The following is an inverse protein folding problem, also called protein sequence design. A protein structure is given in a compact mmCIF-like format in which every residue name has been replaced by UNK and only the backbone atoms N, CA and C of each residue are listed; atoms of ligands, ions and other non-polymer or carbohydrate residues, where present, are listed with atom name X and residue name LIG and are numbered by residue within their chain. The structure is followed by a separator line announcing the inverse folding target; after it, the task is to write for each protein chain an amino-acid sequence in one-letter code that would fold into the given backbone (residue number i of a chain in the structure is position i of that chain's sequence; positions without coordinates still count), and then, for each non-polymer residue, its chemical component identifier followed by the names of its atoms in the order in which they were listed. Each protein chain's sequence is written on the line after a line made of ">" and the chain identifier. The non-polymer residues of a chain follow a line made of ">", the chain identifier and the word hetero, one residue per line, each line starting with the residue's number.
data_IF_227155868690
#
_entry.id   IF_227155868690
#
_cell.length_a   1.000
_cell.length_b   1.000
_cell.length_c   1.000
_cell.angle_alpha   90.00
_cell.angle_beta   90.00
_cell.angle_gamma   90.00
#
_symmetry.space_group_name_H-M   'P 1'
#
loop_
_entity.id
_entity.type
_entity.pdbx_description
1 polymer ?
#
# COMPACT_ATOMS: atom_id res chain seq x y z
N UNK A 1 12.81 11.27 4.02
CA UNK A 1 12.19 11.05 2.55
C UNK A 1 10.96 12.17 2.90
N UNK A 2 9.96 11.51 2.07
CA UNK A 2 8.50 11.21 2.27
C UNK A 2 7.96 10.23 3.05
N UNK A 3 7.16 10.46 3.77
CA UNK A 3 6.53 9.90 4.24
C UNK A 3 4.94 8.90 3.41
N UNK A 4 5.33 7.37 4.02
CA UNK A 4 4.20 6.62 3.28
C UNK A 4 3.35 6.06 4.25
N UNK A 5 2.01 5.94 3.95
CA UNK A 5 1.17 5.39 5.20
C UNK A 5 0.10 4.18 3.79
N UNK A 6 0.23 3.44 4.67
CA UNK A 6 -1.05 2.45 4.05
C UNK A 6 -2.03 2.02 5.22
N UNK A 7 -3.11 2.44 5.17
CA UNK A 7 -4.45 2.59 6.16
C UNK A 7 -5.06 1.04 6.26
N UNK A 8 -4.71 0.59 5.07
CA UNK A 8 -5.45 -0.76 4.54
C UNK A 8 -4.33 -1.79 3.98
N UNK A 9 -3.52 -2.28 5.15
CA UNK A 9 -2.00 -2.52 4.36
C UNK A 9 -2.14 -3.98 3.82
N UNK A 10 -3.35 -4.85 4.62
CA UNK A 10 -3.79 -6.18 4.26
C UNK A 10 -2.74 -7.42 4.46
N UNK A 11 -1.92 -8.13 4.04
CA UNK A 11 -0.29 -8.77 3.92
C UNK A 11 0.88 -7.98 3.92
N UNK A 12 0.31 -6.60 3.49
CA UNK A 12 1.47 -5.80 3.71
C UNK A 12 2.33 -5.45 2.46
N UNK A 13 1.51 -6.17 1.33
CA UNK A 13 2.65 -6.10 0.25
C UNK A 13 3.07 -4.54 -0.39
N UNK A 14 2.01 -3.48 -0.79
CA UNK A 14 3.22 -2.45 -0.86
C UNK A 14 3.84 -1.56 0.28
N UNK A 15 3.76 -2.13 1.52
CA UNK A 15 4.85 -2.00 3.07
C UNK A 15 5.89 -2.08 2.51
N UNK A 16 5.74 -3.25 2.37
CA UNK A 16 7.44 -4.56 1.76
C UNK A 16 7.52 -3.40 0.38
N UNK A 17 7.25 -3.81 -0.63
CA UNK A 17 7.90 -3.15 -1.38
C UNK A 17 8.85 -1.72 -1.25
N UNK A 18 7.79 -1.06 -0.46
CA UNK A 18 7.90 0.44 -0.55
C UNK A 18 9.29 0.58 0.34
N UNK A 19 9.35 -0.29 1.67
CA UNK A 19 10.53 -0.74 2.04
C UNK A 19 11.55 -1.27 1.83
N UNK A 20 11.56 -2.18 0.95
CA UNK A 20 12.88 -2.43 -0.16
C UNK A 20 12.98 -1.84 -0.81
N UNK A 21 12.94 -0.68 -1.49
CA UNK A 21 12.97 0.52 -2.19
C UNK A 21 14.17 1.64 -0.97
N UNK A 22 13.20 1.69 0.08
CA UNK A 22 14.22 2.75 0.63
C UNK A 22 15.65 1.82 1.46
N UNK A 23 15.46 0.35 1.43
CA UNK A 23 16.59 -0.13 2.29
C UNK A 23 17.58 -0.41 0.84
N UNK A 24 17.22 -0.17 -0.28
CA UNK A 24 18.19 -0.48 -1.74
C UNK A 24 17.73 -1.88 -2.02
N UNK A 25 16.90 -2.15 -1.81
CA UNK A 25 16.48 -3.85 -2.50
C UNK A 25 16.00 -4.01 -3.53
N UNK A 26 16.53 -4.81 -4.86
CA UNK A 26 15.80 -4.67 -5.72
C UNK A 26 15.18 -5.66 -6.03
N UNK A 27 13.73 -5.10 -7.09
CA UNK A 27 12.43 -6.22 -6.89
C UNK A 27 13.05 -7.41 -7.40
N UNK A 28 12.74 -8.24 -6.91
CA UNK A 28 13.09 -9.90 -7.46
C UNK A 28 14.49 -10.36 -6.77
N UNK A 29 14.56 -9.27 -5.79
CA UNK A 29 16.21 -10.07 -5.49
C UNK A 29 16.34 -11.30 -4.81
N UNK A 30 14.93 -12.12 -4.37
CA UNK A 30 15.52 -13.32 -3.63
C UNK A 30 14.99 -14.17 -4.45
N UNK A 31 14.44 -13.94 -5.90
CA UNK A 31 13.99 -15.18 -6.67
C UNK A 31 14.72 -15.52 -7.55
N UNK A 32 14.50 -17.03 -7.98
CA UNK A 32 15.07 -17.07 -9.28
C UNK A 32 14.59 -16.31 -10.66
N UNK A 33 15.20 -16.14 -11.71
CA UNK A 33 14.81 -15.84 -12.78
C UNK A 33 14.85 -16.66 -13.95
N UNK A 34 13.76 -16.97 -14.98
CA UNK A 34 13.83 -17.93 -16.15
C UNK A 34 15.07 -18.41 -16.52
N UNK A 35 15.93 -16.48 -17.10
CA UNK A 35 17.07 -16.93 -17.60
C UNK A 35 18.36 -17.31 -17.20
N UNK A 36 17.91 -17.83 -15.62
CA UNK A 36 19.20 -18.35 -15.14
C UNK A 36 19.27 -20.11 -15.22
N UNK A 37 18.40 -20.47 -16.50
CA UNK A 37 18.28 -21.78 -16.63
C UNK A 37 18.11 -22.09 -18.38
N UNK A 38 18.84 -20.63 -19.16
CA UNK A 38 19.22 -20.57 -20.54
C UNK A 38 20.78 -21.08 -20.74
N UNK A 39 20.95 -21.97 -21.42
CA UNK A 39 22.46 -22.30 -22.00
C UNK A 39 23.29 -21.31 -22.31
N UNK A 40 23.09 -20.21 -22.73
CA UNK A 40 23.97 -19.15 -23.05
C UNK A 40 24.18 -18.26 -21.78
N UNK A 41 23.04 -18.40 -20.58
CA UNK A 41 23.19 -17.77 -19.29
C UNK A 41 24.72 -17.88 -18.82
N UNK A 42 25.34 -16.24 -18.53
CA UNK A 42 26.40 -15.39 -17.98
C UNK A 42 26.33 -15.91 -16.27
N UNK A 43 26.64 -16.77 -15.66
CA UNK A 43 26.55 -16.99 -14.01
C UNK A 43 27.21 -15.55 -13.64
N UNK A 44 28.77 -15.64 -13.72
CA UNK A 44 29.45 -15.04 -13.62
C UNK A 44 29.24 -13.57 -13.57
N UNK A 45 28.68 -12.64 -14.36
CA UNK A 45 28.27 -11.81 -15.08
C UNK A 45 27.12 -11.33 -14.36
N UNK A 46 25.90 -12.31 -14.21
CA UNK A 46 25.28 -12.31 -13.11
C UNK A 46 25.09 -12.30 -11.21
N UNK A 47 26.39 -12.95 -11.50
CA UNK A 47 26.68 -12.85 -9.72
C UNK A 47 27.56 -11.39 -9.75
N UNK A 48 28.18 -10.76 -10.57
CA UNK A 48 28.96 -9.73 -10.23
C UNK A 48 28.01 -8.67 -10.23
N UNK A 49 27.18 -8.83 -11.84
CA UNK A 49 25.88 -7.20 -10.98
C UNK A 49 25.28 -7.93 -9.69
N UNK A 50 24.56 -8.83 -9.15
CA UNK A 50 23.92 -8.99 -8.09
C UNK A 50 24.92 -8.42 -6.60
N UNK A 51 26.18 -8.42 -6.94
CA UNK A 51 27.23 -8.60 -5.91
C UNK A 51 27.53 -6.91 -5.72
N UNK A 52 27.09 -6.26 -6.72
CA UNK A 52 27.50 -4.79 -7.09
C UNK A 52 26.57 -3.38 -6.22
N UNK A 53 25.29 -4.41 -6.26
CA UNK A 53 24.26 -3.74 -5.45
C UNK A 53 24.07 -3.29 -4.17
N UNK A 54 24.62 -2.16 -3.70
CA UNK A 54 24.72 -1.46 -2.50
C UNK A 54 23.94 -1.25 -2.03
N UNK A 55 23.31 -1.49 -0.63
CA UNK A 55 21.88 -1.09 0.24
C UNK A 55 22.36 0.31 0.54
N UNK A 56 20.87 0.97 0.46
CA UNK A 56 20.95 2.45 0.94
C UNK A 56 21.47 2.30 2.60
N UNK A 57 21.56 3.68 3.36
CA UNK A 57 21.96 3.91 4.25
C UNK A 57 20.30 4.03 4.80
N UNK A 58 20.30 3.45 5.98
CA UNK A 58 18.82 2.94 6.68
C UNK A 58 18.39 4.33 7.19
N UNK A 59 16.75 5.05 7.53
CA UNK A 59 16.90 5.95 8.21
C UNK A 59 16.26 5.50 9.29
N UNK A 60 16.87 7.07 9.97
CA UNK A 60 16.88 7.09 11.48
C UNK A 60 15.76 7.40 11.75
N UNK A 61 14.25 7.73 10.94
CA UNK A 61 13.30 7.35 12.07
C UNK A 61 12.00 6.77 10.92
N UNK A 62 11.05 6.64 11.06
CA UNK A 62 10.14 5.29 10.31
C UNK A 62 10.07 6.32 9.53
N UNK A 63 9.92 6.18 8.25
CA UNK A 63 9.13 6.47 7.01
C UNK A 63 7.98 6.24 6.42
N UNK A 64 7.92 5.05 7.03
CA UNK A 64 6.82 4.01 6.44
C UNK A 64 6.01 3.43 7.44
N UNK A 65 4.44 3.71 7.18
CA UNK A 65 3.42 3.16 8.22
C UNK A 65 2.27 2.45 7.64
N UNK A 66 2.04 1.65 8.62
CA UNK A 66 0.48 0.68 7.89
C UNK A 66 -0.38 0.36 9.03
N UNK A 67 -1.55 0.10 8.68
CA UNK A 67 -2.50 -0.15 9.33
C UNK A 67 -3.66 -1.24 8.93
N UNK A 68 -4.38 -2.05 9.79
CA UNK A 68 -5.66 -2.45 8.90
C UNK A 68 -6.33 -3.23 10.10
N UNK A 69 -7.25 -3.14 9.46
CA UNK A 69 -8.50 -3.40 10.65
C UNK A 69 -8.60 -5.18 11.50
N UNK A 70 -7.72 -5.85 10.98
CA UNK A 70 -7.74 -7.06 11.39
C UNK A 70 -6.44 -7.83 11.85
N UNK A 71 -6.30 -7.85 13.21
CA UNK A 71 -4.88 -7.95 13.90
C UNK A 71 -4.38 -9.23 13.06
N UNK A 72 -4.68 -10.21 12.49
CA UNK A 72 -4.20 -11.06 11.69
C UNK A 72 -3.76 -10.09 10.58
N UNK A 73 -4.06 -9.73 9.63
CA UNK A 73 -3.20 -8.66 8.84
C UNK A 73 -2.04 -8.37 9.47
N UNK A 74 -2.38 -7.45 10.11
CA UNK A 74 -1.06 -6.63 10.95
C UNK A 74 0.14 -7.29 11.53
N UNK A 75 -0.10 -8.67 12.01
CA UNK A 75 0.50 -10.06 12.18
C UNK A 75 1.15 -10.40 10.82
N UNK A 76 0.68 -10.55 9.92
CA UNK A 76 1.04 -11.01 8.69
C UNK A 76 1.82 -10.22 7.94
N UNK A 77 1.60 -9.09 8.31
CA UNK A 77 2.10 -7.73 7.18
C UNK A 77 4.09 -8.06 7.94
N UNK A 78 3.82 -8.16 9.35
CA UNK A 78 4.78 -7.70 10.47
C UNK A 78 5.53 -8.75 9.80
N UNK A 79 5.63 -10.44 9.98
CA UNK A 79 5.51 -11.60 9.46
C UNK A 79 6.44 -11.30 8.05
N UNK A 80 5.82 -10.82 6.91
CA UNK A 80 6.42 -10.21 5.59
C UNK A 80 7.54 -9.26 5.22
N UNK A 81 7.67 -8.58 6.00
CA UNK A 81 8.26 -7.39 6.23
C UNK A 81 9.80 -8.23 6.79
N UNK A 82 9.78 -9.08 7.78
CA UNK A 82 10.81 -9.91 8.20
C UNK A 82 11.35 -10.73 7.47
N UNK A 83 10.28 -11.62 6.45
CA UNK A 83 10.94 -12.36 5.64
C UNK A 83 11.26 -11.74 4.35
N UNK A 84 10.61 -10.50 4.41
CA UNK A 84 11.99 -9.52 3.08
C UNK A 84 12.96 -8.88 3.53
N UNK A 85 13.81 -9.18 4.37
CA UNK A 85 14.06 -8.87 5.21
C UNK A 85 14.52 -7.19 5.58
N UNK A 86 13.81 -6.29 5.96
CA UNK A 86 13.88 -5.07 6.29
C UNK A 86 14.45 -5.12 7.60
N UNK A 87 15.40 -4.18 7.71
CA UNK A 87 16.70 -4.15 8.90
C UNK A 87 15.98 -2.72 9.48
N UNK A 88 14.84 -1.32 9.30
CA UNK A 88 14.61 -0.81 9.66
C UNK A 88 13.17 -0.79 10.20
N UNK A 89 12.21 0.04 11.11
CA UNK A 89 11.08 -0.25 11.83
C UNK A 89 9.81 0.54 10.85
N UNK A 90 8.98 0.01 10.59
CA UNK A 90 7.83 0.15 9.98
C UNK A 90 6.56 -0.55 10.91
N UNK A 91 6.00 1.04 11.64
CA UNK A 91 4.91 1.06 12.62
C UNK A 91 3.78 0.87 12.12
N UNK A 92 3.35 -0.50 13.03
CA UNK A 92 1.97 -1.21 11.99
C UNK A 92 1.23 -0.73 13.49
N UNK A 93 -0.29 -0.50 13.32
CA UNK A 93 -1.57 -0.77 13.84
C UNK A 93 -2.33 -1.40 13.41
N UNK A 94 -3.20 -2.09 14.59
CA UNK A 94 -4.68 -2.50 14.18
C UNK A 94 -5.65 -0.99 14.68
N UNK A 95 -6.35 -0.77 13.37
CA UNK A 95 -6.72 0.13 13.39
C UNK A 95 -7.86 0.44 12.26
N UNK A 96 -8.99 0.25 12.35
CA UNK A 96 -10.28 0.90 11.24
C UNK A 96 -9.50 2.04 10.32
N UNK A 97 -9.93 2.04 9.23
CA UNK A 97 -9.18 3.04 7.99
C UNK A 97 -10.29 4.44 8.36
N UNK A 98 -11.49 4.19 8.83
CA UNK A 98 -12.41 5.97 8.91
C UNK A 98 -11.46 6.74 10.13
N UNK A 99 -10.99 5.46 11.06
CA UNK A 99 -9.98 6.24 12.73
C UNK A 99 -8.78 6.74 12.37
N UNK A 100 -7.80 6.55 11.14
CA UNK A 100 -6.82 6.99 11.09
C UNK A 100 -6.51 7.89 11.40
N UNK A 101 -5.58 8.76 11.52
CA UNK A 101 -4.65 9.82 11.73
C UNK A 101 -3.65 9.77 11.07
N UNK A 102 -2.82 10.72 10.81
CA UNK A 102 -1.54 11.28 9.84
C UNK A 102 -0.35 10.62 10.91
N UNK A 103 0.40 9.80 10.64
CA UNK A 103 1.26 9.15 11.16
C UNK A 103 2.71 9.87 11.46
N UNK A 104 2.08 11.23 11.24
CA UNK A 104 3.35 12.60 10.85
C UNK A 104 3.14 13.78 10.92
N UNK A 105 4.00 14.62 11.46
CA UNK A 105 3.10 16.41 11.15
C UNK A 105 3.50 16.88 9.78
N UNK A 106 4.84 15.98 9.08
CA UNK A 106 5.19 16.02 8.03
C UNK A 106 4.07 15.48 6.78
N UNK A 107 3.12 16.22 5.65
CA UNK A 107 2.70 16.06 4.68
C UNK A 107 3.17 14.42 3.99
N UNK A 108 2.73 13.42 3.67
CA UNK A 108 2.96 12.41 3.29
C UNK A 108 2.14 11.87 1.85
N UNK A 109 2.57 10.73 1.84
CA UNK A 109 1.92 9.84 0.50
C UNK A 109 0.83 8.84 1.35
N UNK A 110 -0.07 8.90 1.28
CA UNK A 110 -1.20 7.78 1.34
C UNK A 110 -1.39 7.02 0.53
N UNK A 111 -1.24 5.35 0.31
CA UNK A 111 -1.63 4.76 -0.64
C UNK A 111 -1.67 3.71 -0.39
N UNK A 112 -3.06 3.18 -0.79
CA UNK A 112 -3.49 1.85 -0.38
C UNK A 112 -4.66 0.71 -1.78
N UNK A 113 -4.56 0.02 -1.25
CA UNK A 113 -5.91 -0.90 -2.30
C UNK A 113 -6.88 -1.41 -1.20
N UNK A 114 -8.02 -0.21 -1.36
CA UNK A 114 -8.99 -0.42 -0.40
C UNK A 114 -9.94 -1.88 -1.24
N UNK A 115 -10.58 -2.58 0.04
CA UNK A 115 -11.25 -3.74 -0.36
C UNK A 115 -12.77 -3.19 -1.15
N UNK A 116 -13.20 -3.95 -1.81
CA UNK A 116 -14.14 -3.37 -3.31
C UNK A 116 -14.97 -5.10 -3.19
N UNK A 117 -16.03 -4.77 -3.88
CA UNK A 117 -16.75 -5.70 -3.77
C UNK A 117 -17.25 -6.36 -2.79
N UNK A 118 -17.48 -7.72 -2.69
CA UNK A 118 -17.59 -8.67 -1.92
C UNK A 118 -16.66 -8.67 -0.56
N UNK A 119 -15.74 -7.71 -0.78
CA UNK A 119 -14.76 -8.02 0.32
C UNK A 119 -15.31 -7.00 1.88
N UNK A 120 -16.08 -6.15 1.09
CA UNK A 120 -16.47 -5.00 1.99
C UNK A 120 -17.46 -5.36 3.56
N UNK A 121 -18.27 -6.61 3.07
CA UNK A 121 -19.21 -7.69 3.87
C UNK A 121 -18.78 -8.51 5.02
N UNK A 122 -17.32 -8.75 4.93
CA UNK A 122 -16.81 -9.87 5.81
C UNK A 122 -17.32 -10.11 7.10
N UNK A 123 -17.01 -8.71 7.66
CA UNK A 123 -17.65 -8.13 9.22
C UNK A 123 -18.92 -7.87 9.73
N UNK A 124 -19.57 -7.88 8.23
CA UNK A 124 -20.92 -6.71 8.89
C UNK A 124 -22.73 -7.56 9.45
N UNK A 125 -23.07 -7.20 9.63
CA UNK A 125 -25.09 -7.43 9.59
C UNK A 125 -25.12 -7.90 8.19
N UNK A 126 -25.34 -9.19 7.98
CA UNK A 126 -26.05 -9.72 6.55
C UNK A 126 -27.35 -9.29 6.41
N UNK A 127 -28.10 -8.09 7.31
CA UNK A 127 -29.16 -7.57 6.47
C UNK A 127 -28.91 -6.29 6.00
N UNK A 128 -27.56 -5.95 6.13
CA UNK A 128 -27.89 -4.60 5.24
C UNK A 128 -26.81 -4.77 3.65
N UNK A 129 -27.72 -4.05 2.60
CA UNK A 129 -27.36 -4.27 1.41
C UNK A 129 -25.74 -3.79 1.02
N UNK A 130 -24.76 -4.54 0.25
CA UNK A 130 -23.59 -4.50 0.01
C UNK A 130 -23.15 -3.13 -0.10
N UNK A 131 -23.97 -1.88 -1.83
CA UNK A 131 -23.49 -1.55 -1.80
C UNK A 131 -23.75 -0.37 -0.52
N UNK A 132 -24.69 -0.29 0.59
CA UNK A 132 -25.16 0.27 1.30
C UNK A 132 -23.62 0.66 2.40
N UNK A 133 -23.32 -0.51 2.52
CA UNK A 133 -22.24 -0.70 3.37
C UNK A 133 -21.20 -0.60 3.15
N UNK A 134 -20.92 -0.34 1.97
CA UNK A 134 -19.80 0.37 0.79
C UNK A 134 -19.49 1.91 0.83
N UNK A 135 -20.61 2.43 0.66
CA UNK A 135 -21.40 3.67 0.31
C UNK A 135 -21.06 4.26 1.95
N UNK A 136 -20.99 3.93 2.96
CA UNK A 136 -21.05 3.81 4.30
C UNK A 136 -19.56 4.80 4.77
N UNK A 137 -19.00 2.92 4.08
CA UNK A 137 -17.23 3.16 4.60
C UNK A 137 -16.38 4.19 3.96
N UNK A 138 -16.73 4.20 2.91
CA UNK A 138 -16.23 5.14 1.96
C UNK A 138 -16.80 6.77 1.95
N UNK A 139 -17.73 6.79 2.54
CA UNK A 139 -18.18 8.74 2.89
C UNK A 139 -17.68 8.64 4.34
N UNK A 140 -17.22 7.56 5.08
CA UNK A 140 -16.71 7.99 6.68
C UNK A 140 -15.21 7.78 6.37
N UNK A 141 -14.11 6.91 5.72
CA UNK A 141 -13.06 7.10 4.99
C UNK A 141 -12.42 8.53 4.46
N UNK A 142 -13.42 9.03 3.54
CA UNK A 142 -13.88 9.88 2.91
C UNK A 142 -13.14 11.67 3.69
N UNK A 143 -14.13 11.66 4.49
CA UNK A 143 -14.13 12.62 6.16
C UNK A 143 -13.03 12.45 6.32
N UNK A 144 -12.31 11.08 7.25
CA UNK A 144 -11.00 10.93 7.62
C UNK A 144 -10.26 11.30 6.87
N UNK A 145 -9.72 11.32 5.58
CA UNK A 145 -8.85 12.20 4.89
C UNK A 145 -8.77 13.47 4.67
N UNK A 146 -9.74 14.16 4.72
CA UNK A 146 -10.47 15.93 4.58
C UNK A 146 -9.88 16.35 6.20
N UNK A 147 -10.44 15.28 7.18
CA UNK A 147 -9.77 16.36 7.90
C UNK A 147 -8.50 15.74 8.75
N UNK A 148 -8.00 14.77 8.73
CA UNK A 148 -6.81 14.40 9.18
C UNK A 148 -5.53 14.19 8.61
N UNK A 149 -5.73 14.05 7.05
CA UNK A 149 -4.38 14.35 5.81
C UNK A 149 -4.43 15.43 5.19
N UNK A 150 -4.49 16.58 5.57
CA UNK A 150 -4.41 18.04 5.15
C UNK A 150 -3.04 18.17 4.41
N UNK A 151 -2.86 18.56 3.53
CA UNK A 151 -1.70 18.05 2.48
C UNK A 151 -0.82 17.24 2.44
N UNK A 152 -1.83 15.63 2.53
CA UNK A 152 -0.89 14.74 2.00
C UNK A 152 -1.90 14.45 0.39
N UNK A 153 -1.17 13.73 -0.16
CA UNK A 153 -1.73 12.90 -1.37
C UNK A 153 -2.11 11.67 -1.00
N UNK A 154 -3.23 11.56 -1.51
CA UNK A 154 -3.56 9.84 -1.42
C UNK A 154 -3.94 9.49 -2.72
N UNK A 155 -3.33 7.93 -2.86
CA UNK A 155 -3.60 6.93 -3.93
C UNK A 155 -4.23 6.03 -3.57
N UNK A 156 -5.58 5.65 -4.18
CA UNK A 156 -6.13 4.64 -3.63
C UNK A 156 -6.05 3.71 -5.31
N UNK A 157 -5.87 2.66 -4.88
CA UNK A 157 -5.74 1.38 -6.08
C UNK A 157 -6.87 1.03 -6.13
N UNK A 158 -7.81 0.53 -7.09
CA UNK A 158 -8.67 -0.41 -7.47
C UNK A 158 -9.08 -0.52 -9.10
N UNK A 159 -10.11 -1.72 -8.97
CA UNK A 159 -11.03 -2.09 -9.67
C UNK A 159 -12.19 -0.99 -9.61
N UNK A 160 -12.68 -0.80 -8.77
CA UNK A 160 -14.28 -0.05 -8.84
C UNK A 160 -13.64 1.48 -9.45
N UNK A 161 -14.20 1.69 -10.66
CA UNK A 161 -14.10 2.98 -11.75
C UNK A 161 -15.08 4.18 -10.85
N UNK A 162 -15.80 3.55 -10.25
CA UNK A 162 -16.71 4.44 -9.29
C UNK A 162 -16.10 4.96 -7.94
N UNK A 163 -14.91 4.82 -7.61
CA UNK A 163 -14.62 5.06 -6.36
C UNK A 163 -14.40 6.57 -6.04
N UNK A 164 -14.38 7.80 -6.87
CA UNK A 164 -14.51 8.96 -6.87
C UNK A 164 -15.92 9.42 -6.43
N UNK A 165 -17.02 8.69 -6.75
CA UNK A 165 -18.17 9.08 -6.47
C UNK A 165 -18.69 8.58 -4.65
N UNK A 166 -18.07 7.72 -4.86
CA UNK A 166 -18.31 6.73 -3.52
C UNK A 166 -17.26 7.72 -2.10
N UNK A 167 -16.52 8.05 -2.65
CA UNK A 167 -15.66 9.05 -1.39
C UNK A 167 -16.16 10.45 -1.76
N UNK A 168 -16.84 10.79 -2.76
CA UNK A 168 -17.53 12.02 -3.02
C UNK A 168 -15.77 13.45 -2.80
N UNK A 169 -14.98 12.60 -3.78
CA UNK A 169 -13.58 13.48 -4.13
C UNK A 169 -13.39 13.65 -5.32
N UNK A 170 -12.96 14.60 -5.84
CA UNK A 170 -12.62 14.90 -7.16
C UNK A 170 -11.63 14.31 -7.38
N UNK A 171 -10.86 13.56 -7.84
CA UNK A 171 -9.58 12.75 -8.10
C UNK A 171 -8.98 13.88 -9.18
N UNK A 172 -7.73 14.59 -8.73
CA UNK A 172 -6.62 14.94 -9.32
C UNK A 172 -5.92 14.48 -10.71
N UNK A 173 -5.97 13.01 -10.56
CA UNK A 173 -5.34 12.22 -11.55
C UNK A 173 -5.82 10.93 -11.54
N UNK A 174 -6.28 9.93 -13.09
CA UNK A 174 -6.07 8.52 -13.07
C UNK A 174 -5.24 7.91 -13.69
N UNK A 175 -4.82 7.06 -13.29
CA UNK A 175 -3.95 6.49 -14.23
C UNK A 175 -4.26 4.75 -14.51
N UNK A 176 -4.24 4.28 -15.36
CA UNK A 176 -4.79 3.00 -15.91
C UNK A 176 -3.91 1.99 -15.47
N UNK A 177 -3.88 0.94 -15.03
CA UNK A 177 -3.37 -0.18 -14.72
C UNK A 177 -4.25 -1.54 -14.84
N UNK A 178 -3.28 -2.61 -14.75
CA UNK A 178 -4.05 -4.38 -15.08
C UNK A 178 -3.31 -4.77 -14.45
N UNK A 179 -4.39 -5.99 -13.05
CA UNK A 179 -3.98 -6.43 -12.51
C UNK A 179 -3.97 -8.06 -13.40
N UNK A 180 -3.10 -8.68 -13.86
CA UNK A 180 -3.93 -9.50 -15.03
C UNK A 180 -4.88 -9.16 -16.19
N UNK A 181 -5.47 -9.62 -15.77
CA UNK A 181 -7.09 -9.48 -17.24
C UNK A 181 -7.98 -8.02 -16.43
N UNK A 182 -7.65 -7.60 -15.26
CA UNK A 182 -8.23 -6.97 -14.53
C UNK A 182 -7.99 -5.78 -15.04
N UNK A 183 -8.90 -4.65 -15.55
CA UNK A 183 -8.75 -3.27 -15.30
C UNK A 183 -9.05 -2.25 -14.38
N UNK A 184 -7.83 -1.92 -13.50
CA UNK A 184 -7.86 -1.16 -12.37
C UNK A 184 -7.13 0.64 -12.97
N UNK A 185 -7.66 1.19 -11.71
CA UNK A 185 -6.81 2.69 -11.57
C UNK A 185 -6.59 2.72 -10.29
N UNK A 186 -5.34 3.81 -10.69
CA UNK A 186 -4.75 4.74 -9.65
C UNK A 186 -5.75 5.66 -9.60
N UNK A 187 -5.91 6.32 -8.60
CA UNK A 187 -6.96 7.79 -8.29
C UNK A 187 -5.94 8.20 -7.68
N UNK A 188 -5.65 9.72 -7.50
CA UNK A 188 -5.10 10.66 -6.79
C UNK A 188 -6.42 11.55 -6.47
N UNK A 189 -6.24 11.95 -5.18
CA UNK A 189 -6.70 13.02 -4.77
C UNK A 189 -5.85 13.80 -3.71
N UNK A 190 -5.81 15.07 -4.25
CA UNK A 190 -4.65 15.73 -3.43
C UNK A 190 -5.56 16.33 -1.95
N UNK A 191 -4.96 15.96 -0.50
CA UNK A 191 -5.97 16.55 0.43
C UNK A 191 -5.28 18.28 0.13
N UNK A 192 -6.33 18.74 0.28
CA UNK A 192 -6.08 20.23 0.79
C UNK A 192 -6.20 20.51 2.30
N UNK A 193 -5.60 21.16 2.78
CA UNK A 193 -5.86 22.09 4.30
C UNK A 193 -7.46 22.78 3.86
#
# INVERSE_FOLDING_TARGET
>A
GVPLFDPMCGSGTILVEAAQMVQGIPPGARRKFAFEQFRDHDRQAWAAMKSAIKPNPLPEQPTIFGSDISGDMVAMTRHNLKVAGILFEVPLKQIEAQHVVAPTEQPGILLTNPPYGERIGVRGDSTIPQDDMASGFYSAFSTTLKQRFAGWTAYLFTADLGLPKLLRLKESRKTPFFNGALECRLFRFDMVA
#
